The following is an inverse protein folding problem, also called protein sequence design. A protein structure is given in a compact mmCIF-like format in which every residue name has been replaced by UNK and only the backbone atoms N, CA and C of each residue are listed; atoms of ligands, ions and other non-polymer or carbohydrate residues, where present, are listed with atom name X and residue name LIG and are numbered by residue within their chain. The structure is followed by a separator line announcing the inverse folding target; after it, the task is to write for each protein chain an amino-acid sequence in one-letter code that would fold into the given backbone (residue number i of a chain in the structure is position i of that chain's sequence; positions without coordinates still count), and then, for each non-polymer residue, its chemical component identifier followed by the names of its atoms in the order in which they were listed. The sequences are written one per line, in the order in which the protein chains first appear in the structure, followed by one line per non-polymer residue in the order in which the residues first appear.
data_IF_557846936194
#
_entry.id   IF_557846936194
#
_cell.length_a   1.000
_cell.length_b   1.000
_cell.length_c   1.000
_cell.angle_alpha   90.00
_cell.angle_beta   90.00
_cell.angle_gamma   90.00
#
_symmetry.space_group_name_H-M   'P 1'
#
loop_
_entity.id
_entity.type
_entity.pdbx_description
1 polymer ?
#
# COMPACT_ATOMS: atom_id res chain seq x y z
N UNK A 1 10.50 -11.81 -3.07
CA UNK A 1 11.29 -10.98 -3.79
C UNK A 1 12.51 -10.59 -4.28
N UNK A 2 13.00 -10.50 -5.07
CA UNK A 2 14.45 -10.31 -5.17
C UNK A 2 14.87 -8.90 -5.63
N UNK A 3 15.13 -8.20 -4.00
CA UNK A 3 15.45 -7.02 -4.17
C UNK A 3 16.75 -6.85 -4.69
N UNK A 4 17.11 -6.14 -5.84
CA UNK A 4 18.79 -5.91 -5.87
C UNK A 4 19.33 -5.29 -5.27
N UNK A 5 20.14 -5.33 -4.27
CA UNK A 5 21.12 -4.26 -3.51
C UNK A 5 21.19 -2.47 -4.24
N UNK A 6 20.49 -1.71 -3.79
CA UNK A 6 20.46 -0.36 -4.25
C UNK A 6 22.11 0.46 -3.52
N UNK A 7 22.58 0.54 -4.63
CA UNK A 7 24.00 1.46 -4.94
C UNK A 7 23.71 2.91 -3.99
N UNK A 8 23.70 3.07 -2.91
CA UNK A 8 23.56 4.35 -2.85
C UNK A 8 24.54 5.70 -3.13
N UNK A 9 25.24 5.25 -4.14
CA UNK A 9 26.25 6.40 -4.75
C UNK A 9 26.16 6.78 -6.20
N UNK A 10 24.55 5.56 -6.98
CA UNK A 10 25.20 5.83 -8.19
C UNK A 10 23.37 7.00 -8.18
N UNK A 11 23.57 8.20 -8.73
CA UNK A 11 22.62 8.50 -8.81
C UNK A 11 21.33 8.31 -10.30
N UNK A 12 19.92 8.75 -9.33
CA UNK A 12 18.91 8.44 -10.51
C UNK A 12 18.24 6.80 -9.84
N UNK A 13 17.80 6.16 -10.99
CA UNK A 13 17.19 4.52 -11.19
C UNK A 13 16.83 4.36 -12.77
N UNK A 14 16.48 3.41 -12.90
CA UNK A 14 15.55 2.79 -13.81
C UNK A 14 14.66 3.75 -14.38
N UNK A 15 13.66 4.02 -13.62
CA UNK A 15 12.59 4.90 -13.47
C UNK A 15 12.72 6.35 -13.83
N UNK A 16 14.07 6.84 -13.06
CA UNK A 16 14.12 8.29 -13.13
C UNK A 16 15.69 8.78 -13.65
N UNK A 17 16.63 8.12 -14.71
CA UNK A 17 17.56 8.25 -14.47
C UNK A 17 18.39 9.63 -14.16
N UNK A 18 17.80 10.74 -14.63
CA UNK A 18 17.64 12.16 -14.44
C UNK A 18 17.94 12.68 -12.80
N UNK A 19 17.41 12.33 -12.00
CA UNK A 19 16.74 12.19 -10.51
C UNK A 19 18.71 13.04 -10.20
N UNK A 20 18.29 13.88 -9.46
CA UNK A 20 19.78 14.05 -8.37
C UNK A 20 19.73 13.49 -7.53
N UNK A 21 18.74 12.37 -7.14
CA UNK A 21 18.71 11.78 -5.57
C UNK A 21 19.10 10.21 -6.37
N UNK A 22 19.53 9.69 -5.39
CA UNK A 22 19.86 7.89 -5.49
C UNK A 22 18.18 7.93 -5.61
N UNK A 23 17.42 7.23 -5.97
CA UNK A 23 16.20 6.38 -6.35
C UNK A 23 15.88 4.69 -6.62
N UNK A 24 14.70 4.15 -6.50
CA UNK A 24 14.26 2.99 -6.67
C UNK A 24 12.91 2.53 -6.51
N UNK A 25 12.47 1.50 -7.66
CA UNK A 25 11.15 1.04 -7.85
C UNK A 25 10.31 -0.63 -6.94
N UNK A 26 9.49 -0.30 -6.42
CA UNK A 26 8.91 -1.39 -5.90
C UNK A 26 7.20 -1.29 -6.28
N UNK A 27 7.04 -2.92 -5.88
CA UNK A 27 5.55 -3.23 -6.31
C UNK A 27 4.85 -3.96 -5.28
N UNK A 28 4.04 -2.54 -5.00
CA UNK A 28 2.80 -2.92 -3.81
C UNK A 28 1.68 -4.18 -4.50
N UNK A 29 1.74 -5.22 -4.42
CA UNK A 29 0.80 -6.06 -4.78
C UNK A 29 -0.34 -6.74 -4.11
N UNK A 30 -1.84 -6.73 -4.80
CA UNK A 30 -3.12 -7.87 -4.08
C UNK A 30 -3.41 -8.07 -4.39
N UNK A 31 -3.38 -9.69 -3.87
CA UNK A 31 -4.22 -10.30 -4.39
C UNK A 31 -5.44 -11.19 -3.71
N UNK A 32 -6.55 -11.17 -4.43
CA UNK A 32 -8.11 -12.03 -2.95
C UNK A 32 -8.07 -13.20 -3.41
N UNK A 33 -8.02 -14.13 -2.49
CA UNK A 33 -8.75 -15.39 -2.86
C UNK A 33 -10.03 -15.79 -2.27
N UNK A 34 -10.92 -14.95 -2.27
CA UNK A 34 -12.31 -15.07 -1.64
C UNK A 34 -13.68 -15.11 -3.15
N UNK A 35 -14.05 -16.26 -2.86
CA UNK A 35 -15.29 -16.88 -3.08
C UNK A 35 -16.02 -16.16 -3.06
N UNK A 36 -16.52 -15.49 -1.92
CA UNK A 36 -17.56 -14.49 -1.35
C UNK A 36 -18.12 -12.76 -2.73
N UNK A 37 -16.94 -12.60 -3.61
CA UNK A 37 -17.16 -11.64 -4.49
C UNK A 37 -17.80 -12.15 -5.45
N UNK A 38 -19.03 -12.47 -5.35
CA UNK A 38 -20.08 -12.57 -6.59
C UNK A 38 -19.93 -11.75 -7.92
N UNK A 39 -20.91 -12.10 -9.04
CA UNK A 39 -20.29 -11.57 -10.21
C UNK A 39 -21.47 -9.73 -9.94
N UNK A 40 -20.37 -8.70 -9.88
CA UNK A 40 -21.03 -7.47 -9.55
C UNK A 40 -20.93 -6.72 -8.59
N UNK A 41 -20.36 -7.50 -7.77
CA UNK A 41 -19.88 -6.78 -6.36
C UNK A 41 -18.32 -6.89 -6.74
N UNK A 42 -17.76 -5.23 -5.87
CA UNK A 42 -16.43 -4.48 -6.13
C UNK A 42 -16.60 -4.47 -4.69
N UNK A 43 -14.71 -4.82 -4.13
CA UNK A 43 -14.05 -4.69 -3.04
C UNK A 43 -13.77 -2.94 -3.04
N UNK A 44 -13.40 -1.88 -2.32
CA UNK A 44 -12.86 -1.40 -2.46
C UNK A 44 -11.68 -0.92 -0.61
N UNK A 45 -10.46 -0.64 -1.47
CA UNK A 45 -9.37 -0.68 -0.27
C UNK A 45 -8.66 0.61 -0.06
N UNK A 46 -8.14 0.91 0.95
CA UNK A 46 -6.95 2.53 1.17
C UNK A 46 -6.02 1.35 1.66
N UNK A 47 -4.85 1.27 0.79
CA UNK A 47 -3.55 0.69 1.43
C UNK A 47 -2.59 2.29 1.54
N UNK A 48 -1.93 2.39 2.71
CA UNK A 48 -1.05 3.24 2.74
C UNK A 48 0.81 2.60 2.97
N UNK A 49 1.21 2.82 2.49
CA UNK A 49 2.55 2.81 2.87
C UNK A 49 3.54 3.73 3.95
N UNK A 50 4.43 3.39 4.69
CA UNK A 50 4.61 4.25 5.25
C UNK A 50 6.45 4.32 5.63
N UNK A 51 7.11 4.72 5.33
CA UNK A 51 8.70 4.65 5.39
C UNK A 51 9.19 5.15 6.84
N UNK A 52 9.87 4.33 7.83
CA UNK A 52 10.57 4.40 8.74
C UNK A 52 9.57 4.85 10.06
N UNK A 53 8.94 5.90 9.99
CA UNK A 53 8.41 6.25 11.06
C UNK A 53 7.05 5.94 11.72
N UNK A 54 7.15 4.90 11.48
CA UNK A 54 5.66 3.73 12.20
C UNK A 54 6.56 3.28 13.46
N UNK A 55 7.52 3.17 13.56
CA UNK A 55 8.34 2.71 14.58
C UNK A 55 8.18 3.86 16.38
N UNK A 56 7.84 5.11 15.30
CA UNK A 56 8.00 6.43 16.72
C UNK A 56 9.41 6.88 16.60
N UNK A 57 10.16 6.98 15.26
CA UNK A 57 11.25 7.59 14.92
C UNK A 57 10.57 8.80 14.17
N UNK A 58 11.36 10.16 14.39
CA UNK A 58 10.92 11.49 13.49
C UNK A 58 11.49 11.59 12.70
N UNK A 59 12.14 10.42 12.21
CA UNK A 59 12.98 10.87 10.50
C UNK A 59 13.26 9.37 9.83
N UNK A 60 12.79 10.14 8.31
CA UNK A 60 12.70 9.42 7.26
C UNK A 60 13.83 9.30 6.40
N UNK A 61 14.47 8.08 5.88
CA UNK A 61 15.60 8.26 4.66
C UNK A 61 14.74 8.52 3.52
N UNK A 62 13.70 7.93 2.99
CA UNK A 62 12.60 7.87 1.91
C UNK A 62 11.43 8.59 1.62
N UNK A 63 11.64 8.97 0.63
CA UNK A 63 10.65 9.45 0.01
C UNK A 63 9.98 8.94 -1.20
N UNK A 64 8.33 8.81 -1.11
CA UNK A 64 7.59 8.39 -2.45
C UNK A 64 7.60 9.67 -3.37
N UNK A 65 7.87 9.35 -4.46
CA UNK A 65 7.39 10.57 -5.71
C UNK A 65 6.21 10.96 -5.52
N UNK A 66 4.96 10.03 -5.25
CA UNK A 66 3.48 10.77 -5.34
C UNK A 66 2.96 11.36 -4.06
N UNK A 67 4.29 11.37 -2.93
CA UNK A 67 3.85 12.39 -1.83
C UNK A 67 5.04 13.45 -1.88
N UNK A 68 5.82 13.70 -2.39
CA UNK A 68 7.14 14.68 -2.75
C UNK A 68 6.96 15.87 -2.19
N UNK A 69 5.62 16.72 -2.61
CA UNK A 69 5.03 17.49 -2.01
C UNK A 69 4.30 18.22 -1.39
N UNK A 70 3.78 16.94 -0.49
CA UNK A 70 3.06 16.84 1.06
C UNK A 70 4.20 16.56 2.29
N UNK A 71 3.11 17.07 3.09
CA UNK A 71 4.01 17.39 4.31
C UNK A 71 3.98 16.10 5.07
N UNK A 72 4.28 14.86 4.68
CA UNK A 72 4.68 13.73 4.90
C UNK A 72 5.10 12.76 3.46
N UNK A 73 6.39 13.14 2.76
CA UNK A 73 6.97 12.52 1.31
C UNK A 73 7.04 11.25 1.70
N UNK A 74 7.33 10.33 3.12
CA UNK A 74 7.76 9.22 3.34
C UNK A 74 6.64 8.42 3.47
N UNK A 75 5.39 8.76 3.05
CA UNK A 75 3.90 8.33 3.26
C UNK A 75 3.37 8.10 2.05
N UNK A 76 2.54 7.03 1.34
CA UNK A 76 1.72 7.20 0.25
C UNK A 76 0.30 6.47 0.72
N UNK A 77 -0.91 6.55 0.28
CA UNK A 77 -2.01 6.48 0.54
C UNK A 77 -2.57 6.48 -0.86
N UNK A 78 -3.16 5.23 -1.20
CA UNK A 78 -4.05 4.87 -2.53
C UNK A 78 -4.92 4.20 -2.44
N UNK A 79 -6.57 4.30 -2.94
CA UNK A 79 -7.33 3.53 -2.83
C UNK A 79 -7.37 2.77 -4.63
N UNK A 80 -7.71 1.30 -3.88
CA UNK A 80 -7.34 0.09 -4.99
C UNK A 80 -8.86 -0.67 -4.77
N UNK A 81 -9.48 -0.36 -5.57
CA UNK A 81 -10.83 -1.11 -6.07
C UNK A 81 -11.02 -2.48 -6.84
N UNK A 82 -10.91 -3.55 -6.43
CA UNK A 82 -10.78 -4.99 -7.12
C UNK A 82 -12.65 -5.20 -7.18
N UNK A 83 -12.69 -5.56 -8.15
CA UNK A 83 -14.15 -6.33 -9.20
C UNK A 83 -13.89 -7.67 -9.14
N UNK A 84 -15.30 -8.79 -8.98
CA UNK A 84 -15.31 -10.07 -8.81
C UNK A 84 -14.46 -11.13 -9.69
N UNK A 85 -14.49 -10.34 -11.15
CA UNK A 85 -13.44 -10.63 -12.34
C UNK A 85 -12.44 -10.80 -12.33
N UNK A 86 -11.38 -10.05 -11.33
CA UNK A 86 -10.37 -10.05 -11.08
C UNK A 86 -9.72 -10.67 -9.77
N UNK A 87 -10.27 -11.62 -9.50
CA UNK A 87 -10.09 -12.34 -7.92
C UNK A 87 -8.66 -13.12 -8.37
N UNK A 88 -8.39 -13.48 -9.31
CA UNK A 88 -7.32 -14.32 -9.48
C UNK A 88 -5.92 -13.42 -9.93
N UNK A 89 -6.27 -12.34 -10.32
CA UNK A 89 -4.92 -11.77 -10.75
C UNK A 89 -4.57 -10.59 -9.60
N UNK A 90 -3.15 -10.60 -9.38
CA UNK A 90 -2.56 -9.33 -8.48
C UNK A 90 -2.70 -7.87 -9.13
N UNK A 91 -3.57 -7.17 -8.32
CA UNK A 91 -3.11 -5.82 -8.27
C UNK A 91 -2.40 -5.38 -7.83
N UNK A 92 -1.36 -4.90 -8.98
CA UNK A 92 -0.03 -4.31 -8.37
C UNK A 92 -0.04 -2.77 -8.42
N UNK A 93 0.68 -1.95 -7.51
CA UNK A 93 0.84 -0.66 -7.90
C UNK A 93 2.55 -0.14 -7.82
N UNK A 94 2.51 0.38 -8.40
CA UNK A 94 4.52 0.52 -8.23
C UNK A 94 4.87 1.86 -7.97
N UNK A 95 5.87 1.74 -6.84
CA UNK A 95 6.22 2.92 -5.93
C UNK A 95 7.01 3.25 -6.32
N UNK A 96 7.71 4.61 -6.59
CA UNK A 96 8.86 5.26 -7.17
C UNK A 96 9.31 5.97 -6.05
N UNK A 97 10.72 5.66 -5.56
CA UNK A 97 11.54 6.05 -3.99
C UNK A 97 12.41 6.80 -4.41
N UNK A 98 12.59 7.77 -3.53
CA UNK A 98 13.99 8.46 -3.88
C UNK A 98 14.64 8.88 -2.15
N UNK A 99 15.92 8.43 -2.06
CA UNK A 99 16.37 8.59 -0.93
C UNK A 99 17.19 9.98 -0.46
N UNK A 100 17.14 10.42 0.70
CA UNK A 100 17.86 11.99 1.17
C UNK A 100 19.02 11.59 0.98
N UNK A 101 19.71 12.87 1.02
CA UNK A 101 21.21 12.44 0.88
C UNK A 101 21.85 12.55 1.89
N UNK A 102 23.44 11.63 2.02
CA UNK A 102 23.95 11.62 3.57
C UNK A 102 23.25 10.47 4.52
N UNK A 103 22.90 9.75 4.44
CA UNK A 103 21.79 9.07 5.37
C UNK A 103 22.51 7.70 5.73
N UNK A 104 22.11 7.29 6.88
CA UNK A 104 22.82 5.61 7.26
C UNK A 104 22.39 4.87 6.22
N UNK A 105 23.43 3.99 5.26
CA UNK A 105 23.79 3.57 4.39
C UNK A 105 23.84 1.73 4.84
N UNK A 106 23.79 1.80 6.15
CA UNK A 106 24.24 0.19 7.11
C UNK A 106 22.91 -0.14 7.80
N UNK A 107 21.76 0.29 7.72
CA UNK A 107 20.61 0.12 8.41
C UNK A 107 19.56 -0.27 7.30
N UNK A 108 18.63 -1.25 7.16
CA UNK A 108 17.22 -1.34 6.11
C UNK A 108 17.28 -0.25 6.43
N UNK A 109 15.89 0.07 5.36
CA UNK A 109 15.07 0.91 5.37
C UNK A 109 13.38 0.15 5.51
N UNK A 110 13.07 0.23 6.69
CA UNK A 110 11.61 -0.47 6.91
C UNK A 110 10.79 0.16 6.56
N UNK A 111 9.52 -0.25 5.07
CA UNK A 111 8.30 -0.04 5.16
C UNK A 111 7.26 -0.89 5.68
N UNK A 112 6.06 0.12 6.29
CA UNK A 112 5.18 -1.11 6.73
C UNK A 112 3.88 -0.61 5.57
N UNK A 113 3.41 -1.80 5.02
CA UNK A 113 2.27 -1.70 4.26
C UNK A 113 1.15 -1.81 5.36
N UNK A 114 -0.22 -0.52 4.99
CA UNK A 114 -1.18 -1.01 6.07
C UNK A 114 -2.91 -1.01 5.00
N UNK A 115 -3.60 -1.92 5.81
CA UNK A 115 -4.86 -1.91 4.03
C UNK A 115 -6.18 -1.87 5.05
N UNK A 116 -7.00 -1.04 4.45
CA UNK A 116 -8.26 -0.86 5.47
C UNK A 116 -9.75 -1.50 4.56
N UNK A 117 -10.63 -1.89 4.90
CA UNK A 117 -11.45 -1.75 3.53
C UNK A 117 -12.51 -0.28 4.18
N UNK A 118 -12.88 0.05 2.36
CA UNK A 118 -13.63 1.34 2.80
C UNK A 118 -15.11 1.17 2.42
N UNK A 119 -15.88 0.42 3.26
CA UNK A 119 -17.13 -0.14 3.36
C UNK A 119 -18.03 0.99 3.92
N UNK A 120 -19.48 0.36 3.74
CA UNK A 120 -20.24 1.25 4.28
C UNK A 120 -21.05 0.82 6.03
N UNK A 121 -21.13 1.04 6.76
CA UNK A 121 -21.69 0.02 8.05
C UNK A 121 -22.78 -0.44 7.65
N UNK A 122 -22.98 -1.67 8.17
CA UNK A 122 -24.29 -2.38 8.26
C UNK A 122 -25.16 -1.84 8.65
N UNK A 123 -26.49 -1.50 8.16
CA UNK A 123 -27.71 -0.77 9.09
C UNK A 123 -28.39 -1.87 10.00
N UNK A 124 -29.11 -1.67 10.85
CA UNK A 124 -30.11 -2.69 11.72
C UNK A 124 -31.33 -2.34 11.12
N UNK A 125 -31.76 -3.44 10.38
CA UNK A 125 -33.16 -3.74 9.58
C UNK A 125 -34.47 -3.13 10.78
N UNK A 126 -35.18 -2.76 10.30
CA UNK A 126 -36.57 -2.71 10.95
C UNK A 126 -37.42 -3.94 11.48
N UNK A 127 -37.76 -3.93 12.48
CA UNK A 127 -38.83 -5.35 12.15
C UNK A 127 -40.03 -5.32 10.87
N UNK A 128 -39.59 -6.39 10.28
CA UNK A 128 -40.62 -6.35 8.47
C UNK A 128 -39.98 -6.42 7.44
N UNK A 129 -38.68 -5.06 7.81
CA UNK A 129 -37.91 -5.45 6.51
C UNK A 129 -36.98 -6.77 6.45
N UNK A 130 -36.70 -6.31 5.31
CA UNK A 130 -35.99 -8.09 4.42
C UNK A 130 -34.44 -7.66 5.09
N UNK A 131 -33.58 -8.51 5.48
CA UNK A 131 -32.18 -8.50 6.06
C UNK A 131 -31.45 -8.27 5.08
N UNK A 132 -30.58 -7.62 5.15
CA UNK A 132 -29.73 -7.19 4.01
C UNK A 132 -28.58 -8.21 3.82
N UNK A 133 -28.05 -8.45 2.29
CA UNK A 133 -27.10 -9.44 2.20
C UNK A 133 -26.26 -8.75 2.40
N UNK A 134 -25.92 -10.15 3.39
CA UNK A 134 -24.28 -10.11 4.03
C UNK A 134 -23.05 -10.20 3.54
N UNK A 135 -23.45 -11.13 2.30
CA UNK A 135 -22.04 -10.81 0.90
C UNK A 135 -21.71 -9.38 0.61
N UNK A 136 -22.52 -8.20 1.29
CA UNK A 136 -22.36 -7.13 0.95
C UNK A 136 -21.50 -6.02 2.10
N UNK A 137 -21.39 -6.82 3.09
CA UNK A 137 -20.29 -6.33 4.41
C UNK A 137 -18.67 -7.44 4.45
N UNK A 138 -18.42 -7.71 3.79
CA UNK A 138 -16.79 -8.51 4.02
C UNK A 138 -16.33 -7.70 4.90
N UNK A 139 -15.73 -8.93 6.21
CA UNK A 139 -15.06 -8.52 6.90
C UNK A 139 -13.42 -8.73 6.59
N UNK A 140 -12.39 -7.92 7.03
CA UNK A 140 -11.05 -7.81 7.03
C UNK A 140 -10.44 -8.59 7.66
N UNK A 141 -9.65 -9.94 7.40
CA UNK A 141 -8.28 -10.34 8.29
C UNK A 141 -7.84 -8.76 9.01
N UNK A 142 -7.66 -8.50 9.87
CA UNK A 142 -7.11 -7.63 10.77
C UNK A 142 -5.46 -7.76 10.95
N UNK A 143 -5.26 -9.22 11.13
CA UNK A 143 -3.92 -9.53 11.70
C UNK A 143 -3.18 -9.40 10.43
N UNK A 144 -3.45 -9.84 9.23
CA UNK A 144 -3.16 -10.04 7.97
C UNK A 144 -3.16 -8.18 7.17
N UNK A 145 -3.35 -7.45 7.72
CA UNK A 145 -3.75 -6.02 7.44
C UNK A 145 -2.77 -5.16 7.98
N UNK A 146 -2.13 -5.41 8.01
CA UNK A 146 -0.52 -4.84 8.25
C UNK A 146 0.59 -5.45 8.33
N UNK A 147 1.71 -5.32 7.11
CA UNK A 147 2.78 -5.81 6.89
C UNK A 147 4.30 -5.40 7.42
N UNK A 148 5.23 -5.65 7.64
CA UNK A 148 6.53 -4.40 7.92
C UNK A 148 7.70 -5.22 6.54
N UNK A 149 8.22 -4.94 5.77
CA UNK A 149 9.12 -4.81 4.68
C UNK A 149 10.38 -4.37 5.19
N UNK A 150 11.71 -4.90 4.74
CA UNK A 150 13.21 -4.10 4.79
C UNK A 150 14.04 -5.06 3.29
#
# INVERSE_FOLDING_TARGET
GMISSIDPKVKGCFEDQNSSSVCFSFEACFQFNSSVLSHGTYIKLRYRIEAETFTGKKYYRAKFKASLESEAPNVVEKELVIRGVSLYEPHCSRQLVYLKEKTDIQTPIKFKLTYTLIQKEPRMSKVGEAIPDINQYPILDQQEASKVFE
#
